data_IF_409580296166
#
_entry.id   IF_409580296166
#
_cell.length_a   1.000
_cell.length_b   1.000
_cell.length_c   1.000
_cell.angle_alpha   90.00
_cell.angle_beta   90.00
_cell.angle_gamma   90.00
#
_symmetry.space_group_name_H-M   'P 1'
#
loop_
_entity.id
_entity.type
_entity.pdbx_description
1 polymer ?
#
# COMPACT_ATOMS: atom_id res chain seq x y z
N UNK A 1 -17.36 63.00 4.52
CA UNK A 1 -16.94 63.75 3.53
C UNK A 1 -17.10 61.99 2.48
N UNK A 2 -18.29 61.75 2.00
CA UNK A 2 -18.11 61.11 0.60
C UNK A 2 -17.86 59.12 1.25
N UNK A 3 -19.18 58.76 1.01
CA UNK A 3 -20.06 58.22 -0.63
C UNK A 3 -19.13 56.91 -0.51
N UNK A 4 -20.00 55.82 -0.37
CA UNK A 4 -21.09 55.43 -1.48
C UNK A 4 -20.42 55.18 -3.45
N UNK A 5 -20.28 53.79 -3.48
CA UNK A 5 -20.54 53.58 -5.44
C UNK A 5 -19.81 52.36 -4.75
N UNK A 6 -20.42 51.10 -4.81
CA UNK A 6 -21.44 50.32 -6.40
C UNK A 6 -20.44 50.56 -7.01
N UNK A 7 -19.61 49.13 -7.47
CA UNK A 7 -19.03 48.64 -9.23
C UNK A 7 -20.55 48.24 -9.53
N UNK A 8 -21.42 47.96 -9.87
CA UNK A 8 -22.30 47.56 -11.12
C UNK A 8 -21.74 47.76 -12.44
N UNK A 9 -20.62 46.38 -13.16
CA UNK A 9 -20.42 47.00 -14.62
C UNK A 9 -20.62 45.34 -14.56
N UNK A 10 -21.01 44.16 -15.82
CA UNK A 10 -21.70 44.34 -17.06
C UNK A 10 -22.04 43.35 -17.72
N UNK A 11 -23.31 42.62 -17.68
CA UNK A 11 -23.91 41.57 -17.95
C UNK A 11 -23.07 41.78 -19.49
N UNK A 12 -22.81 40.35 -20.37
CA UNK A 12 -23.14 40.07 -21.84
C UNK A 12 -23.57 39.02 -21.85
N UNK A 13 -24.65 38.73 -22.66
CA UNK A 13 -25.02 37.49 -23.20
C UNK A 13 -24.59 37.85 -24.58
N UNK A 14 -23.63 36.46 -25.38
CA UNK A 14 -24.59 35.89 -26.68
C UNK A 14 -24.66 34.86 -26.93
N UNK A 15 -26.00 34.54 -26.99
CA UNK A 15 -26.48 34.85 -28.64
C UNK A 15 -25.92 34.05 -29.43
N UNK A 16 -26.99 33.67 -30.04
CA UNK A 16 -26.96 32.53 -31.27
C UNK A 16 -26.50 30.99 -31.41
N UNK A 17 -26.81 29.74 -31.55
CA UNK A 17 -28.16 29.84 -32.91
C UNK A 17 -28.73 28.76 -32.84
N UNK A 18 -30.06 28.38 -33.10
CA UNK A 18 -30.96 27.39 -33.17
C UNK A 18 -30.42 26.86 -34.28
N UNK A 19 -30.04 24.62 -34.02
CA UNK A 19 -30.47 23.77 -34.79
C UNK A 19 -31.42 23.00 -34.36
N UNK A 20 -32.36 23.01 -35.34
CA UNK A 20 -33.68 22.20 -35.03
C UNK A 20 -33.58 20.84 -35.55
N UNK A 21 -34.00 19.67 -34.22
CA UNK A 21 -34.43 18.49 -34.16
C UNK A 21 -35.07 17.79 -35.00
N UNK A 22 -34.20 17.17 -36.33
CA UNK A 22 -35.34 16.61 -37.39
C UNK A 22 -35.74 15.74 -36.73
N UNK A 23 -37.01 14.50 -37.56
CA UNK A 23 -37.69 13.50 -36.79
C UNK A 23 -36.94 12.14 -38.14
N UNK A 24 -36.36 11.74 -37.18
CA UNK A 24 -35.67 10.32 -37.75
C UNK A 24 -36.26 8.88 -37.17
N UNK A 25 -36.82 7.86 -37.67
CA UNK A 25 -37.21 7.12 -36.83
C UNK A 25 -36.95 5.92 -35.84
N UNK A 26 -37.60 5.03 -35.25
CA UNK A 26 -37.30 3.81 -34.23
C UNK A 26 -36.15 3.40 -35.01
N UNK A 27 -34.80 3.72 -34.86
CA UNK A 27 -34.28 2.08 -35.13
C UNK A 27 -33.87 1.83 -33.56
N UNK A 28 -34.07 0.80 -33.23
CA UNK A 28 -33.77 -0.21 -32.51
C UNK A 28 -32.01 -0.40 -31.92
N UNK A 29 -32.03 0.66 -31.24
CA UNK A 29 -30.41 0.80 -30.63
C UNK A 29 -30.54 0.07 -29.42
N UNK A 30 -30.10 -1.76 -29.85
CA UNK A 30 -29.83 -2.90 -28.59
C UNK A 30 -29.03 -2.01 -27.31
N UNK A 31 -29.38 -1.71 -26.11
CA UNK A 31 -29.13 -1.24 -25.34
C UNK A 31 -28.23 -2.32 -24.61
N UNK A 32 -27.13 -2.69 -24.92
CA UNK A 32 -25.92 -3.29 -24.70
C UNK A 32 -25.86 -2.92 -22.92
N UNK A 33 -25.96 -3.67 -22.12
CA UNK A 33 -26.40 -4.07 -20.74
C UNK A 33 -25.43 -4.45 -20.36
N UNK A 34 -24.01 -3.48 -20.53
CA UNK A 34 -22.34 -4.23 -19.78
C UNK A 34 -23.27 -3.71 -18.19
N UNK A 35 -23.08 -5.30 -18.01
CA UNK A 35 -23.96 -6.01 -16.21
C UNK A 35 -21.78 -5.81 -15.89
N UNK A 36 -20.98 -4.45 -16.12
CA UNK A 36 -20.09 -4.29 -15.35
C UNK A 36 -19.91 -3.52 -14.08
N UNK A 37 -20.82 -3.78 -13.24
CA UNK A 37 -21.22 -3.62 -11.71
C UNK A 37 -19.87 -4.07 -11.13
N UNK A 38 -19.03 -3.61 -11.55
CA UNK A 38 -17.80 -3.62 -10.43
C UNK A 38 -16.99 -2.45 -10.26
N UNK A 39 -17.21 -1.99 -8.77
CA UNK A 39 -16.56 -1.00 -8.39
C UNK A 39 -15.61 -0.92 -8.02
N UNK A 40 -14.34 -1.78 -8.16
CA UNK A 40 -13.66 -2.01 -7.77
C UNK A 40 -12.16 -0.79 -8.33
N UNK A 41 -12.57 -0.76 -9.56
CA UNK A 41 -11.37 0.47 -10.92
C UNK A 41 -11.99 1.52 -10.21
N UNK A 42 -12.90 2.18 -9.87
CA UNK A 42 -13.40 3.94 -9.41
C UNK A 42 -13.01 3.75 -8.31
N UNK A 43 -12.82 3.43 -7.28
CA UNK A 43 -12.51 3.67 -5.72
C UNK A 43 -10.84 3.40 -6.12
N UNK A 44 -9.84 2.75 -6.84
CA UNK A 44 -8.91 2.68 -6.42
C UNK A 44 -8.14 4.22 -7.39
N UNK A 45 -8.47 4.85 -7.85
CA UNK A 45 -8.24 6.32 -8.68
C UNK A 45 -8.80 7.35 -7.83
N UNK A 46 -9.75 7.75 -7.21
CA UNK A 46 -10.64 8.22 -6.65
C UNK A 46 -9.24 9.32 -5.50
N UNK A 47 -9.17 8.11 -4.89
CA UNK A 47 -8.31 8.93 -3.69
C UNK A 47 -6.94 8.77 -3.69
N UNK A 48 -6.32 8.27 -5.02
CA UNK A 48 -4.66 8.53 -4.90
C UNK A 48 -3.96 7.88 -6.26
N UNK A 49 -3.93 8.83 -7.35
CA UNK A 49 -3.51 8.61 -8.30
C UNK A 49 -2.23 8.16 -8.73
N UNK A 50 -1.31 8.69 -7.68
CA UNK A 50 0.24 8.54 -7.91
C UNK A 50 0.32 7.57 -6.53
N UNK A 51 -0.55 6.56 -6.31
CA UNK A 51 0.04 5.82 -4.52
C UNK A 51 0.51 3.92 -5.24
N UNK A 52 1.65 4.26 -5.46
CA UNK A 52 2.16 2.60 -6.28
C UNK A 52 2.21 1.59 -5.07
N UNK A 53 1.36 1.63 -4.02
CA UNK A 53 1.39 1.15 -3.20
C UNK A 53 2.41 1.05 -2.12
N UNK A 54 2.68 0.43 -0.57
CA UNK A 54 3.55 0.64 0.38
C UNK A 54 4.87 0.17 -0.64
N UNK A 55 5.63 0.75 -0.77
CA UNK A 55 7.04 0.06 -1.59
C UNK A 55 8.59 0.66 -0.71
N UNK A 56 7.79 1.77 0.41
CA UNK A 56 9.39 2.47 1.19
C UNK A 56 9.83 1.51 2.15
N UNK A 57 9.02 0.24 2.65
CA UNK A 57 9.43 -0.45 3.26
C UNK A 57 10.71 -1.56 2.90
N UNK A 58 10.08 -1.67 1.49
CA UNK A 58 11.65 -2.59 0.56
C UNK A 58 12.64 -1.60 0.33
N UNK A 59 12.16 -0.55 -0.23
CA UNK A 59 13.30 0.20 -0.27
C UNK A 59 14.72 0.47 0.80
N UNK A 60 14.56 0.22 2.22
CA UNK A 60 15.28 0.11 2.91
C UNK A 60 16.38 -1.08 2.65
N UNK A 61 16.14 -1.89 2.16
CA UNK A 61 17.44 -2.66 1.89
C UNK A 61 18.20 -2.51 0.63
N UNK A 62 18.04 -1.29 0.01
CA UNK A 62 18.70 -0.97 -1.14
C UNK A 62 19.91 -0.18 -0.80
N UNK A 63 19.76 0.55 0.60
CA UNK A 63 20.88 1.54 1.27
C UNK A 63 22.31 0.43 1.44
N UNK A 64 22.93 1.15 0.37
CA UNK A 64 24.27 0.54 0.52
C UNK A 64 25.18 1.60 1.53
N UNK A 65 25.53 1.28 2.91
CA UNK A 65 26.23 2.08 3.31
C UNK A 65 28.04 1.81 3.29
N UNK A 66 28.65 2.94 3.73
CA UNK A 66 29.88 3.17 3.73
C UNK A 66 30.87 1.56 4.03
N UNK A 67 32.04 1.58 3.60
CA UNK A 67 32.55 0.23 4.37
C UNK A 67 33.40 0.80 5.83
N UNK A 68 33.52 0.04 6.66
CA UNK A 68 33.91 0.21 8.13
C UNK A 68 35.15 0.28 8.57
N UNK A 69 35.21 1.04 9.30
CA UNK A 69 37.03 1.21 9.52
C UNK A 69 36.95 -0.08 10.37
N UNK A 70 38.85 -0.92 9.81
CA UNK A 70 38.95 -1.97 11.24
C UNK A 70 38.76 -1.73 13.02
N UNK A 71 39.06 -0.99 13.39
CA UNK A 71 38.77 -0.46 14.75
C UNK A 71 36.85 -0.22 15.08
N UNK A 72 36.57 -0.18 14.07
CA UNK A 72 34.70 0.13 14.39
C UNK A 72 34.08 -1.43 14.55
N UNK A 73 33.28 -1.59 15.98
CA UNK A 73 32.25 -2.55 15.77
C UNK A 73 31.93 -2.95 14.51
N UNK A 74 31.08 -4.48 14.19
CA UNK A 74 31.07 -4.72 13.14
C UNK A 74 29.16 -4.58 13.30
N UNK A 75 28.87 -3.86 12.27
CA UNK A 75 27.38 -3.61 11.99
C UNK A 75 26.67 -4.82 12.02
N UNK A 76 25.21 -5.22 12.82
CA UNK A 76 24.64 -6.19 12.64
C UNK A 76 23.67 -5.47 11.06
N UNK A 77 23.86 -6.66 10.64
CA UNK A 77 22.64 -6.70 8.99
C UNK A 77 21.35 -6.91 9.93
N UNK A 78 20.46 -5.69 8.81
CA UNK A 78 18.98 -5.92 9.37
C UNK A 78 18.56 -5.94 7.65
N UNK A 79 17.45 -6.93 7.57
CA UNK A 79 16.59 -6.71 6.79
C UNK A 79 14.86 -6.94 6.82
N UNK A 80 14.25 -5.90 5.88
CA UNK A 80 12.87 -5.53 5.73
C UNK A 80 12.28 -6.46 4.72
N UNK A 81 11.03 -6.94 5.23
CA UNK A 81 10.55 -7.53 4.45
C UNK A 81 8.57 -7.10 4.60
N UNK A 82 7.72 -7.23 3.91
CA UNK A 82 6.51 -6.90 3.80
C UNK A 82 5.54 -7.92 3.31
N UNK A 83 4.48 -8.28 3.54
CA UNK A 83 3.41 -8.71 2.75
C UNK A 83 2.63 -8.09 2.62
N UNK A 84 1.58 -7.87 1.21
CA UNK A 84 0.91 -6.96 0.87
C UNK A 84 -0.54 -7.50 1.04
N UNK A 85 -1.73 -6.83 0.34
CA UNK A 85 -3.17 -6.76 0.31
C UNK A 85 -3.55 -8.69 1.34
N UNK A 86 -3.71 -8.60 2.58
CA UNK A 86 -3.69 -9.35 3.35
C UNK A 86 -5.42 -8.98 3.39
N UNK A 87 -6.18 -10.12 3.36
CA UNK A 87 -7.78 -10.08 4.03
C UNK A 87 -7.44 -10.35 5.78
N UNK A 88 -7.50 -9.78 6.27
CA UNK A 88 -7.48 -10.11 7.46
C UNK A 88 -7.51 -8.07 7.84
N UNK A 89 -8.08 -8.14 9.31
CA UNK A 89 -7.90 -6.42 10.16
C UNK A 89 -6.78 -6.34 10.73
N UNK A 90 -6.37 -5.04 10.34
CA UNK A 90 -5.36 -4.39 11.05
C UNK A 90 -4.99 -4.69 12.03
N UNK A 91 -6.24 -4.58 12.92
CA UNK A 91 -5.83 -4.13 14.52
C UNK A 91 -6.02 -5.48 14.61
N UNK A 92 -6.67 -6.64 14.65
CA UNK A 92 -6.13 -7.89 14.93
C UNK A 92 -4.67 -8.14 14.49
N UNK A 93 -4.27 -7.76 13.43
CA UNK A 93 -2.72 -8.37 13.18
C UNK A 93 -1.90 -7.83 14.26
N UNK A 94 -2.03 -6.14 14.46
CA UNK A 94 -1.50 -5.31 15.32
C UNK A 94 -1.19 -6.40 16.80
N UNK A 95 -1.64 -6.60 17.11
CA UNK A 95 -2.12 -7.94 18.32
C UNK A 95 -1.08 -9.25 18.07
N UNK A 96 -1.08 -9.90 17.02
CA UNK A 96 -0.10 -11.09 16.82
C UNK A 96 1.43 -10.23 16.60
N UNK A 97 1.25 -8.99 15.29
CA UNK A 97 2.77 -8.74 15.53
C UNK A 97 3.94 -8.40 16.57
N UNK A 98 2.86 -7.63 17.84
CA UNK A 98 3.54 -6.87 18.95
C UNK A 98 3.74 -8.45 19.91
N UNK A 99 3.07 -9.45 19.71
CA UNK A 99 3.53 -10.52 20.81
C UNK A 99 4.65 -11.11 20.18
N UNK A 100 5.20 -11.53 19.06
CA UNK A 100 6.31 -11.64 18.33
C UNK A 100 7.25 -10.86 18.64
N UNK A 101 7.24 -9.36 18.71
CA UNK A 101 8.11 -8.71 18.78
C UNK A 101 9.54 -9.03 20.02
N UNK A 102 10.41 -8.76 19.64
CA UNK A 102 11.45 -9.11 20.72
C UNK A 102 11.89 -10.12 20.78
N UNK A 103 11.30 -11.25 20.11
CA UNK A 103 11.98 -12.68 19.97
C UNK A 103 12.42 -13.10 19.39
N UNK A 104 13.02 -14.11 20.15
CA UNK A 104 14.55 -14.80 18.25
C UNK A 104 13.35 -15.26 17.36
N UNK A 105 13.72 -15.28 16.34
CA UNK A 105 13.19 -16.02 14.94
C UNK A 105 12.42 -17.20 14.93
N UNK A 106 13.44 -18.12 15.63
CA UNK A 106 12.79 -19.80 16.06
C UNK A 106 11.88 -19.77 17.38
N UNK A 107 11.90 -18.71 18.57
CA UNK A 107 10.98 -19.03 19.36
C UNK A 107 9.94 -17.95 18.15
N UNK A 108 9.73 -17.03 17.62
CA UNK A 108 8.60 -16.61 17.13
C UNK A 108 7.51 -17.61 16.20
N UNK A 109 8.69 -18.84 15.78
CA UNK A 109 7.90 -19.51 14.39
C UNK A 109 7.33 -20.51 15.59
N UNK A 110 8.38 -20.75 16.34
CA UNK A 110 7.37 -21.94 17.12
C UNK A 110 5.68 -21.14 18.30
N UNK A 111 5.89 -20.19 18.87
CA UNK A 111 4.80 -19.64 19.26
C UNK A 111 3.63 -19.03 18.00
N UNK A 112 4.17 -19.05 17.00
CA UNK A 112 3.01 -18.72 15.95
C UNK A 112 2.59 -19.90 15.22
N UNK A 113 3.20 -20.85 15.40
CA UNK A 113 2.44 -22.19 15.27
C UNK A 113 1.55 -23.23 15.93
N UNK A 114 1.47 -22.35 17.68
CA UNK A 114 0.09 -22.62 18.52
C UNK A 114 -0.37 -21.42 18.51
N UNK A 115 -0.86 -20.41 18.08
CA UNK A 115 -1.67 -18.97 17.96
C UNK A 115 -2.79 -19.78 17.02
N UNK A 116 -3.90 -20.30 17.28
CA UNK A 116 -5.37 -20.18 16.52
C UNK A 116 -5.97 -18.88 16.00
N UNK A 117 -5.02 -18.36 14.99
CA UNK A 117 -5.89 -17.11 14.19
C UNK A 117 -4.80 -17.06 13.06
N UNK A 118 -5.99 -16.66 12.07
CA UNK A 118 -5.81 -16.79 10.17
C UNK A 118 -4.05 -15.66 10.60
N UNK A 119 -4.77 -14.85 11.07
CA UNK A 119 -3.28 -13.79 10.65
C UNK A 119 -1.50 -14.10 11.08
N UNK A 120 -1.86 -15.49 12.24
CA UNK A 120 -0.38 -16.01 12.66
C UNK A 120 0.16 -17.09 11.28
N UNK A 121 -0.34 -17.30 10.72
CA UNK A 121 -0.29 -17.98 9.81
C UNK A 121 0.47 -17.07 8.75
N UNK A 122 -0.27 -15.76 8.31
CA UNK A 122 0.52 -15.11 7.67
C UNK A 122 1.85 -14.55 8.11
N UNK A 123 1.87 -14.06 9.36
CA UNK A 123 3.05 -13.70 10.03
C UNK A 123 4.47 -14.59 9.71
N UNK A 124 3.79 -15.92 10.18
CA UNK A 124 4.71 -16.97 9.92
C UNK A 124 5.32 -17.09 8.88
N UNK A 125 4.58 -17.26 7.53
CA UNK A 125 5.36 -17.55 5.87
C UNK A 125 5.89 -16.43 5.85
N UNK A 126 5.82 -14.73 6.38
CA UNK A 126 6.30 -13.30 6.43
C UNK A 126 8.10 -13.55 6.60
N UNK A 127 7.96 -14.08 8.01
CA UNK A 127 8.81 -14.18 8.58
C UNK A 127 9.70 -15.51 7.96
N UNK A 128 9.93 -16.52 7.72
CA UNK A 128 10.18 -17.72 7.12
C UNK A 128 11.12 -16.63 5.47
N UNK A 129 9.83 -15.90 4.56
CA UNK A 129 10.36 -15.82 3.59
C UNK A 129 11.79 -14.42 3.70
N UNK A 130 11.44 -14.22 4.84
CA UNK A 130 12.72 -12.95 5.08
C UNK A 130 14.00 -13.51 5.98
N UNK A 131 13.70 -14.32 6.64
CA UNK A 131 14.58 -15.39 7.09
C UNK A 131 15.78 -16.27 5.45
N UNK A 132 14.74 -16.35 4.75
CA UNK A 132 15.24 -17.12 3.02
C UNK A 132 15.81 -16.07 2.13
N UNK A 133 15.54 -14.49 2.44
CA UNK A 133 15.91 -13.36 1.82
C UNK A 133 17.31 -12.87 2.34
N UNK A 134 17.43 -12.93 3.85
CA UNK A 134 18.60 -12.11 4.55
C UNK A 134 19.66 -13.44 4.23
N UNK A 135 19.45 -14.81 4.36
CA UNK A 135 20.76 -15.66 4.27
C UNK A 135 20.88 -15.74 2.85
N UNK A 136 20.60 -15.36 1.33
CA UNK A 136 20.54 -15.34 0.13
C UNK A 136 20.92 -14.25 -0.23
N UNK A 137 20.41 -12.65 -0.05
CA UNK A 137 21.11 -11.88 -0.62
C UNK A 137 21.60 -10.95 0.54
N UNK A 138 21.73 -10.94 2.09
CA UNK A 138 21.86 -9.98 3.09
C UNK A 138 23.48 -10.93 3.31
N UNK A 139 23.55 -11.81 3.10
CA UNK A 139 24.79 -12.32 3.42
C UNK A 139 24.92 -12.64 5.17
N UNK A 140 23.74 -12.91 5.79
CA UNK A 140 23.84 -13.60 6.81
C UNK A 140 24.04 -15.09 7.36
N UNK A 141 24.73 -15.53 7.67
CA UNK A 141 25.31 -16.62 7.99
C UNK A 141 24.64 -17.38 8.76
N UNK A 142 24.18 -17.00 9.95
CA UNK A 142 23.19 -17.71 10.73
C UNK A 142 22.02 -18.15 10.92
N UNK A 143 21.24 -18.45 10.30
CA UNK A 143 19.35 -18.61 10.76
C UNK A 143 19.09 -17.99 11.94
N UNK A 144 19.44 -18.61 13.21
CA UNK A 144 19.03 -18.76 14.70
C UNK A 144 19.75 -17.88 15.01
N UNK A 145 20.52 -16.09 14.97
CA UNK A 145 21.10 -15.19 15.05
C UNK A 145 20.51 -14.67 14.69
N UNK A 146 18.81 -14.39 14.39
CA UNK A 146 18.00 -13.43 14.12
C UNK A 146 16.87 -13.05 15.07
N UNK A 147 16.33 -12.03 14.87
CA UNK A 147 15.43 -11.23 16.25
C UNK A 147 14.48 -10.36 15.23
N UNK A 148 12.86 -10.18 16.11
CA UNK A 148 12.20 -9.68 15.56
C UNK A 148 12.60 -8.22 15.85
N UNK A 149 13.02 -6.72 15.64
CA UNK A 149 12.68 -5.76 15.83
C UNK A 149 11.35 -4.94 15.89
#
# INVERSE_FOLDING_TARGET
MSALLQSFRRLTLLSSSNLVPALVGPSSTTTATTNNFHTSSTLSKQWNSRNTGPSRWLQLNKIVYPPQAPEETPRPAFVCHQKTNIKYSPKKMWYIASFVRGMSVDEALKQLSFVDKKGAATIKEAILEAVEMAVKRNNVEFRSNLWVA
#
